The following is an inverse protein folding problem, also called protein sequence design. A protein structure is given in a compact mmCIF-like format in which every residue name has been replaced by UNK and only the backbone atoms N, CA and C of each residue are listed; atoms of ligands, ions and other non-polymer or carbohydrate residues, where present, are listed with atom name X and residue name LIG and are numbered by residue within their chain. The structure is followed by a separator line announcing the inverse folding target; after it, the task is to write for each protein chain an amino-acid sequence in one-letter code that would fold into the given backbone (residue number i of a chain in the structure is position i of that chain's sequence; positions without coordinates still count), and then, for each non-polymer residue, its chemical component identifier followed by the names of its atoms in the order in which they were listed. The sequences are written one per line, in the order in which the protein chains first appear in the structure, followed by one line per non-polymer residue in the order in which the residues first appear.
data_IF_348461732202
#
_entry.id   IF_348461732202
#
_cell.length_a   1.000
_cell.length_b   1.000
_cell.length_c   1.000
_cell.angle_alpha   90.00
_cell.angle_beta   90.00
_cell.angle_gamma   90.00
#
_symmetry.space_group_name_H-M   'P 1'
#
loop_
_entity.id
_entity.type
_entity.pdbx_description
1 polymer ?
#
# COMPACT_ATOMS: atom_id res chain seq x y z
N UNK A 1 25.91 9.12 54.91
CA UNK A 1 25.37 8.02 55.09
C UNK A 1 23.94 7.77 54.33
N UNK A 2 23.31 9.30 53.25
CA UNK A 2 22.54 9.09 52.31
C UNK A 2 23.50 7.41 51.45
N UNK A 3 24.73 8.05 50.84
CA UNK A 3 25.59 7.36 49.79
C UNK A 3 25.84 6.23 50.11
N UNK A 4 26.24 5.36 51.14
CA UNK A 4 26.38 4.15 51.39
C UNK A 4 24.78 3.47 51.59
N UNK A 5 24.00 4.11 51.85
CA UNK A 5 22.60 3.67 51.34
C UNK A 5 22.21 3.25 50.03
N UNK A 6 22.53 4.05 49.31
CA UNK A 6 22.47 3.66 47.86
C UNK A 6 23.27 3.17 47.33
N UNK A 7 24.66 2.77 47.53
CA UNK A 7 25.56 1.99 46.98
C UNK A 7 25.24 0.22 47.90
N UNK A 8 24.91 0.17 48.81
CA UNK A 8 24.12 -1.41 49.50
C UNK A 8 22.92 -1.93 48.38
N UNK A 9 21.95 -0.79 48.46
CA UNK A 9 20.83 -0.83 47.45
C UNK A 9 20.95 -1.58 46.19
N UNK A 10 22.24 -0.60 45.26
CA UNK A 10 22.48 -0.97 44.46
C UNK A 10 22.82 -2.80 44.32
N UNK A 11 23.74 -3.18 45.14
CA UNK A 11 24.24 -4.36 45.16
C UNK A 11 22.98 -5.69 45.65
N UNK A 12 22.17 -5.25 46.49
CA UNK A 12 21.30 -6.34 46.72
C UNK A 12 20.25 -5.89 45.68
N UNK A 13 20.12 -5.14 44.70
CA UNK A 13 18.94 -5.03 43.89
C UNK A 13 19.82 -5.60 42.59
N UNK A 14 21.00 -5.93 42.32
CA UNK A 14 21.28 -6.85 40.92
C UNK A 14 21.07 -8.31 41.38
N UNK A 15 21.61 -9.17 42.78
CA UNK A 15 21.14 -10.33 43.23
C UNK A 15 19.61 -10.40 42.97
N UNK A 16 18.59 -9.68 43.32
CA UNK A 16 16.83 -9.38 43.66
C UNK A 16 16.81 -9.00 42.39
N UNK A 17 17.42 -8.63 41.20
CA UNK A 17 16.79 -8.07 39.68
C UNK A 17 16.77 -9.25 38.90
N UNK A 18 17.67 -10.53 39.27
CA UNK A 18 17.21 -11.69 38.48
C UNK A 18 15.58 -12.78 38.86
N UNK A 19 15.65 -12.66 40.09
CA UNK A 19 14.16 -13.14 40.75
C UNK A 19 13.01 -12.19 40.84
N UNK A 20 13.05 -10.76 40.93
CA UNK A 20 12.62 -9.91 40.83
C UNK A 20 12.19 -9.98 39.05
N UNK A 21 13.05 -10.30 38.54
CA UNK A 21 12.59 -10.35 36.67
C UNK A 21 11.70 -11.41 36.42
N UNK A 22 11.30 -12.38 36.88
CA UNK A 22 10.68 -13.36 36.73
C UNK A 22 9.15 -13.30 37.60
N UNK A 23 9.46 -12.71 38.80
CA UNK A 23 8.49 -12.70 39.61
C UNK A 23 7.37 -10.88 38.79
N UNK A 24 8.56 -9.70 38.31
CA UNK A 24 7.66 -8.74 37.63
C UNK A 24 7.14 -9.37 36.81
N UNK A 25 7.88 -10.48 35.47
CA UNK A 25 7.49 -10.71 34.26
C UNK A 25 5.81 -11.90 34.29
N UNK A 26 5.71 -12.24 35.70
CA UNK A 26 4.55 -13.22 35.83
C UNK A 26 3.43 -12.40 36.40
N UNK A 27 4.34 -11.10 37.52
CA UNK A 27 3.10 -10.11 37.71
C UNK A 27 2.56 -9.07 36.95
N UNK A 28 3.51 -9.06 35.75
CA UNK A 28 2.81 -8.14 35.05
C UNK A 28 2.01 -8.95 33.87
N UNK A 29 2.27 -10.12 33.31
CA UNK A 29 1.52 -11.05 32.65
C UNK A 29 -0.19 -10.73 33.51
N UNK A 30 0.11 -11.59 34.83
CA UNK A 30 -1.24 -11.66 35.77
C UNK A 30 -2.27 -9.95 35.52
N UNK A 31 -1.13 -9.18 35.90
CA UNK A 31 -1.85 -7.66 35.42
C UNK A 31 -2.95 -7.83 34.19
N UNK A 32 -1.99 -7.99 33.18
CA UNK A 32 -2.20 -8.31 31.85
C UNK A 32 -4.03 -8.38 31.73
N UNK A 33 -3.64 -9.82 31.85
CA UNK A 33 -5.05 -10.89 31.94
C UNK A 33 -5.73 -10.59 32.67
N UNK A 34 -5.88 -9.85 34.11
CA UNK A 34 -6.42 -9.28 34.68
C UNK A 34 -7.26 -8.37 33.78
N UNK A 35 -6.65 -7.45 33.41
CA UNK A 35 -6.90 -6.32 32.49
C UNK A 35 -7.88 -6.99 30.94
N UNK A 36 -7.81 -7.74 30.14
CA UNK A 36 -8.60 -8.84 29.75
C UNK A 36 -9.56 -9.22 30.31
N UNK A 37 -9.28 -9.81 31.46
CA UNK A 37 -11.02 -10.30 31.91
C UNK A 37 -11.59 -9.37 31.94
N UNK A 38 -11.10 -7.81 32.53
CA UNK A 38 -11.85 -7.36 32.47
C UNK A 38 -12.77 -6.71 31.36
N UNK A 39 -11.80 -6.50 30.62
CA UNK A 39 -12.70 -6.23 29.37
C UNK A 39 -13.40 -6.98 28.68
N UNK A 40 -12.91 -8.74 28.37
CA UNK A 40 -14.07 -9.51 28.24
C UNK A 40 -15.33 -10.07 29.32
N UNK A 41 -15.36 -9.64 30.15
CA UNK A 41 -16.39 -9.95 30.97
C UNK A 41 -17.55 -8.60 30.85
N UNK A 42 -16.74 -7.34 30.92
CA UNK A 42 -17.35 -6.02 30.16
C UNK A 42 -18.00 -5.88 32.07
N UNK A 43 -17.76 -5.99 32.99
CA UNK A 43 -17.78 -5.53 34.41
C UNK A 43 -16.92 -4.02 34.98
N UNK A 44 -17.96 -3.13 35.30
CA UNK A 44 -17.53 -1.88 35.32
C UNK A 44 -17.16 -1.26 34.59
N UNK A 45 -18.12 -1.18 33.55
CA UNK A 45 -17.35 -0.56 32.20
C UNK A 45 -18.02 0.56 32.48
N UNK A 46 -17.56 1.81 32.42
CA UNK A 46 -18.32 3.52 32.88
C UNK A 46 -18.30 3.92 30.78
N UNK A 47 -17.59 3.31 29.83
CA UNK A 47 -17.62 3.93 28.55
C UNK A 47 -17.95 2.84 27.71
N UNK A 48 -18.69 3.40 26.32
CA UNK A 48 -19.31 2.80 25.37
C UNK A 48 -18.88 3.44 24.17
N UNK A 49 -17.81 2.65 23.25
CA UNK A 49 -17.85 3.64 21.95
C UNK A 49 -18.48 2.86 20.70
N UNK A 50 -19.55 3.71 20.27
CA UNK A 50 -19.73 3.62 19.55
C UNK A 50 -19.36 4.07 17.89
N UNK A 51 -19.29 2.83 16.99
CA UNK A 51 -18.58 2.90 15.49
C UNK A 51 -19.67 2.77 14.58
N UNK A 52 -20.03 3.20 14.13
CA UNK A 52 -20.80 2.96 12.55
C UNK A 52 -21.94 3.96 12.35
N UNK A 53 -22.53 3.99 11.25
CA UNK A 53 -24.05 4.51 10.68
C UNK A 53 -25.29 3.72 10.58
N UNK A 54 -26.47 3.92 11.01
CA UNK A 54 -27.63 2.92 10.42
C UNK A 54 -27.47 3.01 9.15
N UNK A 55 -28.25 1.67 9.19
CA UNK A 55 -28.44 0.27 9.84
C UNK A 55 -27.05 -0.56 10.49
N UNK A 56 -25.97 0.21 10.07
CA UNK A 56 -24.71 -0.86 10.81
C UNK A 56 -23.87 -0.09 11.84
N UNK A 57 -24.36 0.07 13.65
CA UNK A 57 -24.04 0.22 14.13
C UNK A 57 -23.25 -0.99 14.95
N UNK A 58 -22.23 -0.77 15.96
CA UNK A 58 -21.25 -1.30 16.81
C UNK A 58 -21.12 -0.58 17.95
N UNK A 59 -21.51 -0.97 18.74
CA UNK A 59 -20.89 -0.51 20.18
C UNK A 59 -20.29 -1.61 20.76
N UNK A 60 -19.23 -1.08 20.99
CA UNK A 60 -18.02 -1.71 22.34
C UNK A 60 -18.30 -1.27 24.01
N UNK A 61 -18.31 -1.64 24.96
CA UNK A 61 -17.91 -1.08 26.53
C UNK A 61 -16.38 -1.10 26.55
N UNK A 62 -16.03 -0.38 27.65
CA UNK A 62 -15.10 0.14 28.06
C UNK A 62 -14.66 0.69 28.79
N UNK A 63 -13.23 0.81 29.17
CA UNK A 63 -12.90 1.34 31.13
C UNK A 63 -12.35 2.28 30.77
N UNK A 64 -13.12 4.01 30.69
CA UNK A 64 -11.90 4.84 30.88
C UNK A 64 -11.09 5.24 31.11
N UNK A 65 -10.92 4.30 32.93
CA UNK A 65 -9.47 5.22 33.13
C UNK A 65 -8.68 4.49 32.66
N UNK A 66 -8.50 2.88 32.32
CA UNK A 66 -7.40 2.45 31.49
C UNK A 66 -7.37 3.13 29.57
N UNK A 67 -8.64 3.62 29.32
CA UNK A 67 -8.46 4.22 27.84
C UNK A 67 -7.36 5.64 28.06
N UNK A 68 -7.80 6.43 28.94
CA UNK A 68 -6.76 7.60 29.49
C UNK A 68 -6.14 7.82 29.83
N UNK A 69 -5.35 6.49 30.64
CA UNK A 69 -4.18 6.30 31.34
C UNK A 69 -3.06 6.35 29.74
N UNK A 70 -3.77 5.50 28.95
CA UNK A 70 -2.64 4.63 28.00
C UNK A 70 -2.75 5.38 26.39
N UNK A 71 -3.70 6.60 26.07
CA UNK A 71 -3.54 7.09 24.82
C UNK A 71 -4.32 8.62 25.42
N UNK A 72 -3.50 9.50 24.79
CA UNK A 72 -3.62 10.67 24.84
C UNK A 72 -4.96 11.50 23.77
N UNK A 73 -5.44 10.86 23.00
CA UNK A 73 -6.74 11.08 22.34
C UNK A 73 -7.78 10.31 22.98
N UNK A 74 -8.08 9.29 24.05
CA UNK A 74 -8.92 9.28 24.66
C UNK A 74 -8.64 10.17 26.20
N UNK A 75 -7.98 9.80 26.47
CA UNK A 75 -7.68 11.09 27.61
C UNK A 75 -8.35 12.69 27.32
N UNK A 76 -8.14 12.41 26.23
CA UNK A 76 -8.47 14.45 25.40
C UNK A 76 -10.06 13.99 25.52
N UNK A 77 -10.19 13.24 24.45
CA UNK A 77 -11.99 13.02 24.05
C UNK A 77 -12.67 12.46 25.24
N UNK A 78 -12.09 12.12 26.31
CA UNK A 78 -13.34 11.46 27.33
C UNK A 78 -12.82 12.48 28.60
N UNK A 79 -12.22 13.94 28.63
CA UNK A 79 -11.65 14.68 29.94
C UNK A 79 -12.57 15.85 30.19
N UNK A 80 -13.13 15.69 29.20
CA UNK A 80 -14.80 17.13 29.07
C UNK A 80 -15.27 16.89 29.83
N UNK A 81 -15.81 15.25 30.27
CA UNK A 81 -16.92 14.42 30.62
C UNK A 81 -16.48 14.43 32.62
N UNK A 82 -16.92 15.16 33.20
CA UNK A 82 -16.83 14.69 34.44
C UNK A 82 -17.82 14.04 34.71
N UNK A 83 -17.17 12.66 35.33
CA UNK A 83 -17.52 11.48 35.75
C UNK A 83 -17.38 11.24 33.89
N UNK A 84 -16.48 9.36 34.13
CA UNK A 84 -16.13 8.87 32.83
C UNK A 84 -17.17 8.24 32.42
N UNK A 85 -18.42 8.61 32.16
CA UNK A 85 -19.54 8.08 30.60
C UNK A 85 -19.16 8.51 29.44
N UNK A 86 -18.20 7.73 29.00
CA UNK A 86 -17.84 7.99 27.22
C UNK A 86 -18.65 7.80 26.25
N UNK A 87 -19.38 8.31 25.78
CA UNK A 87 -20.20 8.07 24.35
C UNK A 87 -18.77 8.37 23.21
N UNK A 88 -18.32 7.49 22.60
CA UNK A 88 -17.43 8.16 21.26
C UNK A 88 -18.46 7.78 20.05
N UNK A 89 -18.56 9.08 19.41
CA UNK A 89 -19.71 8.82 17.81
C UNK A 89 -18.59 9.49 17.17
N UNK A 90 -18.51 8.40 15.57
CA UNK A 90 -17.30 8.54 14.46
C UNK A 90 -18.34 9.10 13.60
N UNK A 91 -19.50 9.78 13.67
CA UNK A 91 -20.39 9.78 12.56
C UNK A 91 -20.26 11.24 11.83
N UNK A 92 -19.89 12.32 12.82
CA UNK A 92 -19.68 13.57 12.47
C UNK A 92 -17.94 14.11 12.88
N UNK A 93 -16.96 12.85 13.09
CA UNK A 93 -15.47 12.87 13.11
C UNK A 93 -14.98 13.18 11.80
N UNK A 94 -13.55 14.17 12.22
CA UNK A 94 -12.94 14.46 10.94
C UNK A 94 -11.93 13.14 10.91
N UNK A 95 -12.21 12.86 8.88
CA UNK A 95 -10.99 12.02 8.75
C UNK A 95 -9.61 11.46 9.79
N UNK A 96 -9.21 12.62 10.11
CA UNK A 96 -7.96 12.71 11.10
C UNK A 96 -8.48 12.58 12.15
N UNK A 97 -9.07 12.71 13.10
CA UNK A 97 -9.65 11.78 14.52
C UNK A 97 -9.62 10.71 14.27
N UNK A 98 -10.35 9.97 13.17
CA UNK A 98 -10.32 8.54 13.11
C UNK A 98 -9.18 8.02 12.77
N UNK A 99 -8.38 8.49 11.81
CA UNK A 99 -6.95 7.77 12.14
C UNK A 99 -6.00 7.60 13.30
N UNK A 100 -6.50 9.31 14.11
CA UNK A 100 -5.78 8.89 15.41
C UNK A 100 -6.60 7.97 16.35
N UNK A 101 -7.84 7.63 16.06
CA UNK A 101 -8.34 6.56 16.66
C UNK A 101 -8.10 5.06 16.64
N UNK A 102 -7.77 5.01 15.31
CA UNK A 102 -7.57 3.91 14.54
C UNK A 102 -5.88 3.48 15.48
N UNK A 103 -4.78 4.28 15.37
CA UNK A 103 -3.90 4.55 16.12
C UNK A 103 -3.94 4.30 17.74
N UNK A 104 -4.65 4.93 18.31
CA UNK A 104 -4.98 4.39 19.86
C UNK A 104 -5.57 2.63 19.66
N UNK A 105 -6.34 2.41 19.25
CA UNK A 105 -6.86 1.14 18.89
C UNK A 105 -5.89 0.25 19.07
N UNK A 106 -4.62 0.29 17.92
CA UNK A 106 -3.67 -0.70 18.17
C UNK A 106 -2.62 -0.51 19.49
N UNK A 107 -2.40 0.88 19.84
CA UNK A 107 -1.85 0.24 20.65
C UNK A 107 -2.55 -0.14 22.27
N UNK A 108 -3.81 0.03 22.19
CA UNK A 108 -4.86 -1.21 23.19
C UNK A 108 -4.54 -2.45 22.32
N UNK A 109 -4.38 -2.35 21.39
CA UNK A 109 -5.13 -3.97 20.71
C UNK A 109 -6.17 -4.65 20.95
N UNK A 110 -7.01 -3.23 20.71
CA UNK A 110 -8.21 -3.51 20.36
C UNK A 110 -9.17 -4.16 19.75
N UNK A 111 -8.25 -5.52 19.34
CA UNK A 111 -8.51 -5.56 17.91
C UNK A 111 -10.33 -5.58 16.80
N UNK A 112 -11.42 -6.01 17.80
CA UNK A 112 -12.31 -5.74 17.27
C UNK A 112 -12.49 -4.48 17.30
N UNK A 113 -12.32 -3.61 17.91
CA UNK A 113 -12.76 -2.06 17.43
C UNK A 113 -11.51 -1.68 16.60
N UNK A 114 -10.79 -1.78 16.23
CA UNK A 114 -9.66 -1.54 14.91
C UNK A 114 -10.51 -2.17 13.77
N UNK A 115 -10.75 -3.35 13.89
CA UNK A 115 -11.66 -4.11 12.62
C UNK A 115 -12.96 -2.80 12.49
N UNK A 116 -13.46 -2.02 12.88
CA UNK A 116 -14.96 -1.60 12.85
C UNK A 116 -14.46 -0.09 12.34
N UNK A 117 -13.36 0.16 12.52
CA UNK A 117 -12.94 1.86 12.74
C UNK A 117 -12.13 1.33 11.03
N UNK A 118 -11.56 0.91 11.01
CA UNK A 118 -11.20 0.50 9.46
C UNK A 118 -12.13 0.43 8.99
N UNK A 119 -13.21 -0.13 9.10
CA UNK A 119 -14.32 -0.59 7.97
C UNK A 119 -15.30 0.58 8.09
N UNK A 120 -15.23 1.22 8.64
CA UNK A 120 -15.88 2.54 8.99
C UNK A 120 -15.16 3.38 8.09
N UNK A 121 -14.04 3.67 8.00
CA UNK A 121 -13.34 4.60 7.63
C UNK A 121 -13.56 4.43 6.02
N UNK A 122 -13.08 2.85 5.48
CA UNK A 122 -13.35 2.69 4.21
C UNK A 122 -14.50 3.08 3.71
N UNK A 123 -15.36 2.07 4.11
CA UNK A 123 -17.34 2.91 3.79
C UNK A 123 -17.76 4.03 3.40
N UNK A 124 -17.21 4.82 4.85
CA UNK A 124 -18.28 5.90 4.98
C UNK A 124 -17.38 7.22 4.84
N UNK A 125 -16.24 7.23 4.77
CA UNK A 125 -15.38 8.46 4.38
C UNK A 125 -14.17 8.52 3.42
N UNK A 126 -14.76 7.53 2.40
CA UNK A 126 -14.12 7.86 1.14
C UNK A 126 -13.69 8.97 0.37
N UNK A 127 -14.87 9.78 0.42
CA UNK A 127 -14.63 11.33 0.00
C UNK A 127 -13.11 12.15 0.84
N UNK A 128 -13.10 11.76 2.26
CA UNK A 128 -11.91 11.93 2.81
C UNK A 128 -10.51 11.19 2.39
N UNK A 129 -10.75 10.35 2.27
CA UNK A 129 -9.82 8.70 1.70
C UNK A 129 -8.89 9.56 0.22
N UNK A 130 -9.85 9.87 -0.29
CA UNK A 130 -9.65 10.81 -1.94
C UNK A 130 -8.77 11.83 -1.53
N UNK A 131 -9.17 12.84 -0.91
CA UNK A 131 -8.88 14.45 -0.41
C UNK A 131 -7.23 14.51 0.04
N UNK A 132 -7.04 13.41 0.67
CA UNK A 132 -6.07 13.67 1.62
C UNK A 132 -4.96 12.85 1.23
N UNK A 133 -4.75 12.29 0.29
CA UNK A 133 -3.85 10.97 -0.38
C UNK A 133 -2.48 10.62 0.35
N UNK A 134 -2.11 12.10 0.39
CA UNK A 134 -0.59 12.06 0.61
C UNK A 134 0.20 11.59 2.44
N UNK A 135 -1.28 12.16 3.12
CA UNK A 135 -1.15 11.89 4.23
C UNK A 135 -1.94 10.22 4.66
N UNK A 136 -3.01 9.45 3.90
CA UNK A 136 -3.09 8.31 4.21
C UNK A 136 -2.23 7.47 3.56
N UNK A 137 -1.52 7.63 2.55
CA UNK A 137 -0.31 6.73 2.05
C UNK A 137 0.90 7.35 3.83
N UNK A 138 1.15 7.99 3.67
CA UNK A 138 2.00 8.06 4.95
C UNK A 138 1.29 7.44 6.51
N UNK A 139 0.41 7.52 6.67
CA UNK A 139 -0.25 6.74 7.51
C UNK A 139 0.40 5.72 7.95
N UNK A 140 -0.34 5.11 5.92
CA UNK A 140 -0.25 3.38 6.27
C UNK A 140 1.10 2.74 5.74
N UNK A 141 2.00 3.85 5.71
CA UNK A 141 3.32 3.60 5.29
C UNK A 141 3.91 3.04 6.69
N UNK A 142 3.84 3.64 7.40
CA UNK A 142 4.07 4.39 9.42
C UNK A 142 3.20 2.93 10.18
N UNK A 143 1.97 2.59 9.69
CA UNK A 143 1.37 1.43 10.52
C UNK A 143 0.88 0.52 9.36
N UNK A 144 1.94 -0.59 10.02
CA UNK A 144 2.21 -1.77 8.76
C UNK A 144 0.57 -2.62 9.61
N UNK A 145 -0.12 -2.54 10.47
CA UNK A 145 -0.96 -3.62 11.01
C UNK A 145 -2.60 -3.41 10.61
N UNK A 146 -2.76 -2.10 9.71
CA UNK A 146 -3.58 -2.02 8.98
C UNK A 146 -4.14 -2.37 7.63
N UNK A 147 -3.79 -3.72 7.50
CA UNK A 147 -4.19 -4.44 6.13
C UNK A 147 -5.34 -4.25 5.30
N UNK A 148 -6.82 -4.18 5.91
CA UNK A 148 -7.11 -3.88 5.21
C UNK A 148 -7.84 -2.14 4.86
N UNK A 149 -7.24 -1.54 5.52
CA UNK A 149 -7.23 0.18 5.20
C UNK A 149 -6.46 0.12 3.77
N UNK A 150 -5.11 -0.53 4.04
CA UNK A 150 -3.61 -0.69 2.87
C UNK A 150 -4.34 -0.87 1.86
N UNK A 151 -4.52 -2.45 1.82
CA UNK A 151 -4.98 -3.02 0.65
C UNK A 151 -5.92 -2.25 -0.57
N UNK A 152 -7.10 -1.70 0.07
CA UNK A 152 -8.13 -0.54 -0.48
C UNK A 152 -7.86 -0.07 -0.93
N UNK A 153 -6.46 0.74 -0.28
CA UNK A 153 -6.17 1.85 -0.31
C UNK A 153 -5.53 1.88 -1.80
N UNK A 154 -4.21 1.22 -1.92
CA UNK A 154 -3.24 0.37 -2.55
C UNK A 154 -4.04 0.62 -3.94
N UNK A 155 -4.86 -0.34 -3.63
CA UNK A 155 -5.50 -0.70 -5.04
C UNK A 155 -6.52 0.30 -5.51
N UNK A 156 -6.74 1.57 -4.89
CA UNK A 156 -7.46 2.91 -5.16
C UNK A 156 -6.38 3.79 -5.66
N UNK A 157 -5.40 3.94 -5.41
CA UNK A 157 -4.45 4.69 -5.93
C UNK A 157 -3.83 3.98 -6.96
N UNK A 158 -3.52 2.73 -6.95
CA UNK A 158 -3.01 1.72 -8.56
C UNK A 158 -4.11 1.77 -9.50
N UNK A 159 -5.31 1.90 -9.45
CA UNK A 159 -6.58 2.69 -10.45
C UNK A 159 -6.72 4.19 -10.54
N UNK A 160 -6.00 4.75 -9.86
CA UNK A 160 -6.53 6.31 -10.32
C UNK A 160 -5.02 7.38 -9.42
N UNK A 161 -3.65 6.62 -9.95
CA UNK A 161 -2.92 7.19 -9.75
C UNK A 161 -2.59 9.06 -9.50
N UNK A 162 -3.44 9.34 -10.64
CA UNK A 162 -3.05 10.73 -10.76
C UNK A 162 -3.91 11.35 -9.37
N UNK A 163 -4.39 10.73 -8.72
CA UNK A 163 -5.37 11.58 -7.23
C UNK A 163 -4.15 11.64 -6.52
N UNK A 164 -2.69 10.57 -6.31
CA UNK A 164 -1.94 10.94 -5.32
C UNK A 164 -0.77 12.45 -6.74
N UNK A 165 -0.25 11.71 -7.59
CA UNK A 165 0.68 12.34 -8.10
C UNK A 165 0.21 13.89 -9.13
N UNK A 166 -1.15 14.29 -8.64
CA UNK A 166 -1.48 15.62 -8.69
C UNK A 166 -1.70 16.31 -8.25
N UNK A 167 -1.57 15.84 -6.72
CA UNK A 167 -1.71 16.27 -5.42
C UNK A 167 -0.80 17.51 -5.24
N UNK A 168 -1.01 18.71 -5.05
CA UNK A 168 -0.31 19.47 -4.24
C UNK A 168 0.62 19.18 -3.14
N UNK A 169 0.11 18.45 -2.57
CA UNK A 169 0.44 18.01 -1.11
C UNK A 169 1.77 16.56 -1.52
N UNK A 170 1.78 16.10 -2.99
CA UNK A 170 2.48 14.89 -3.55
C UNK A 170 4.46 15.62 -2.87
N UNK A 171 4.94 16.71 -2.91
CA UNK A 171 6.04 16.91 -2.73
C UNK A 171 6.36 16.77 -0.68
N UNK A 172 5.16 16.68 0.12
CA UNK A 172 5.29 15.85 1.06
C UNK A 172 5.50 14.55 1.56
N UNK A 173 4.89 13.70 0.32
CA UNK A 173 5.07 12.54 0.69
C UNK A 173 6.19 11.95 1.40
N UNK A 174 6.35 11.14 2.39
CA UNK A 174 7.40 10.51 2.76
C UNK A 174 8.21 9.61 2.28
N UNK A 175 9.34 9.00 2.24
CA UNK A 175 10.31 8.00 1.62
C UNK A 175 9.47 6.65 1.06
N UNK A 176 9.01 6.30 2.69
CA UNK A 176 8.56 4.82 2.94
C UNK A 176 7.13 4.72 2.38
N UNK A 177 6.54 5.89 2.09
CA UNK A 177 5.18 5.88 1.64
C UNK A 177 5.23 5.74 -0.24
N UNK A 178 6.46 6.36 -0.59
CA UNK A 178 6.81 6.81 -1.77
C UNK A 178 7.20 5.23 -2.67
N UNK A 179 8.32 4.31 -1.76
CA UNK A 179 8.66 3.08 -1.62
C UNK A 179 7.44 2.04 -2.08
N UNK A 180 6.67 2.65 -0.98
CA UNK A 180 5.41 1.52 -0.71
C UNK A 180 4.15 1.30 -2.02
N UNK A 181 4.11 2.46 -2.67
CA UNK A 181 3.47 3.12 -4.04
C UNK A 181 4.65 2.64 -5.13
N UNK A 182 6.11 2.60 -5.10
CA UNK A 182 6.53 2.28 -6.29
C UNK A 182 6.98 0.81 -6.17
N UNK A 183 6.74 -0.01 -5.09
CA UNK A 183 6.37 -1.32 -5.30
C UNK A 183 5.25 -1.90 -6.22
N UNK A 184 3.86 -1.09 -6.22
CA UNK A 184 2.82 -1.41 -7.05
C UNK A 184 3.28 -1.71 -8.39
N UNK A 185 3.15 -3.12 -9.21
CA UNK A 185 3.19 -3.18 -10.47
C UNK A 185 1.87 -3.15 -11.15
N UNK A 186 0.93 -2.80 -10.49
CA UNK A 186 -0.48 -2.18 -10.98
C UNK A 186 -0.98 -0.67 -11.14
N UNK A 187 -0.35 0.64 -11.14
CA UNK A 187 -0.09 1.39 -11.20
C UNK A 187 -0.68 1.67 -12.49
N UNK A 188 -1.87 2.32 -12.56
CA UNK A 188 -2.43 2.93 -14.28
C UNK A 188 -1.67 4.30 -14.71
N UNK A 189 -0.74 4.13 -14.99
CA UNK A 189 0.10 5.42 -15.50
C UNK A 189 1.14 4.70 -16.23
N UNK A 190 1.60 5.51 -16.96
CA UNK A 190 2.94 5.70 -18.15
C UNK A 190 3.96 5.65 -16.97
N UNK A 191 5.23 4.60 -17.12
CA UNK A 191 6.36 4.81 -16.24
C UNK A 191 7.04 6.24 -16.61
N UNK A 192 6.87 6.81 -17.49
CA UNK A 192 7.43 7.89 -18.15
C UNK A 192 6.97 8.96 -16.87
N UNK A 193 5.54 9.24 -16.48
CA UNK A 193 5.20 10.19 -16.02
C UNK A 193 5.36 10.34 -14.76
N UNK A 194 5.33 8.96 -14.22
CA UNK A 194 5.70 8.46 -12.91
C UNK A 194 7.50 9.71 -12.50
N UNK A 195 8.13 8.99 -13.51
CA UNK A 195 9.62 9.27 -13.22
C UNK A 195 9.80 11.16 -13.12
N UNK A 196 8.78 11.80 -14.35
CA UNK A 196 8.80 13.28 -13.65
C UNK A 196 8.34 13.54 -12.91
N UNK A 197 7.28 12.91 -11.81
CA UNK A 197 6.80 13.29 -10.40
C UNK A 197 7.62 12.93 -9.84
N UNK A 198 8.87 11.83 -9.64
CA UNK A 198 9.32 11.40 -8.75
C UNK A 198 10.68 12.70 -9.38
N UNK A 199 11.26 12.88 -9.96
CA UNK A 199 12.25 14.00 -10.18
C UNK A 199 11.21 15.15 -9.59
N UNK A 200 10.24 15.66 -9.66
CA UNK A 200 9.68 16.63 -8.98
C UNK A 200 10.18 16.95 -7.45
N UNK A 201 9.15 15.39 -6.93
CA UNK A 201 9.67 15.11 -5.64
C UNK A 201 10.98 15.48 -5.11
N UNK A 202 12.01 14.64 -5.62
CA UNK A 202 13.15 14.50 -5.33
C UNK A 202 13.77 16.56 -5.45
N UNK A 203 13.20 16.96 -5.93
CA UNK A 203 13.77 18.41 -5.58
C UNK A 203 13.00 19.13 -4.57
N UNK A 204 11.67 18.93 -4.06
CA UNK A 204 11.04 19.58 -3.44
C UNK A 204 11.88 19.16 -1.72
N UNK A 205 12.47 17.40 -1.92
CA UNK A 205 13.31 17.26 -0.72
C UNK A 205 14.70 17.71 -0.78
N UNK A 206 15.39 18.81 -1.38
CA UNK A 206 15.89 19.03 -1.31
C UNK A 206 16.21 20.84 -2.41
N UNK A 207 15.75 21.28 -1.77
CA UNK A 207 15.10 22.31 -1.61
C UNK A 207 16.61 23.65 -2.17
N UNK A 208 17.58 23.03 -1.71
CA UNK A 208 19.34 23.86 -2.00
C UNK A 208 19.71 23.39 -3.57
N UNK A 209 19.05 22.80 -4.11
CA UNK A 209 19.24 22.34 -5.85
C UNK A 209 19.22 23.45 -6.88
N UNK A 210 18.34 24.41 -6.54
CA UNK A 210 18.14 25.71 -7.52
C UNK A 210 19.30 26.37 -7.84
N UNK A 211 20.11 26.40 -7.04
CA UNK A 211 21.15 27.35 -7.40
C UNK A 211 22.45 26.96 -8.43
N UNK A 212 22.25 25.89 -8.83
CA UNK A 212 22.93 25.20 -10.02
C UNK A 212 22.49 25.40 -11.02
N UNK A 213 21.80 25.52 -11.75
CA UNK A 213 20.94 25.30 -13.27
C UNK A 213 20.87 26.74 -13.51
N UNK A 214 21.25 27.62 -13.38
CA UNK A 214 21.64 29.12 -14.41
C UNK A 214 22.38 28.87 -15.52
N UNK A 215 23.15 27.36 -16.11
CA UNK A 215 23.65 27.54 -17.41
C UNK A 215 23.93 26.31 -18.18
N UNK A 216 23.02 26.25 -19.04
CA UNK A 216 23.65 26.22 -20.29
C UNK A 216 22.53 25.97 -21.94
N UNK A 217 22.45 26.93 -22.92
CA UNK A 217 22.17 26.67 -23.96
C UNK A 217 23.14 25.92 -24.76
N UNK A 218 22.42 25.03 -25.31
CA UNK A 218 23.19 24.46 -26.65
C UNK A 218 22.28 23.39 -27.27
N UNK A 219 22.17 24.10 -28.66
CA UNK A 219 21.36 23.04 -29.54
C UNK A 219 22.02 22.04 -30.17
N UNK A 220 20.70 20.89 -30.06
CA UNK A 220 20.80 19.75 -30.17
C UNK A 220 19.53 19.39 -30.87
N UNK A 221 19.34 19.19 -31.79
CA UNK A 221 17.97 19.41 -32.56
C UNK A 221 16.75 18.28 -32.10
N UNK A 222 16.72 18.24 -30.92
CA UNK A 222 15.59 17.79 -29.91
C UNK A 222 13.87 17.77 -30.43
N UNK A 223 14.13 16.98 -31.22
CA UNK A 223 12.17 16.33 -31.73
C UNK A 223 11.68 15.35 -31.18
N UNK A 224 12.70 14.03 -30.57
CA UNK A 224 12.47 13.05 -30.27
C UNK A 224 12.85 12.89 -28.52
N UNK A 225 13.39 13.67 -28.31
CA UNK A 225 14.15 13.48 -26.77
C UNK A 225 13.32 14.59 -25.89
N UNK A 226 12.45 14.05 -24.71
CA UNK A 226 11.58 14.86 -23.87
C UNK A 226 12.67 15.69 -23.14
N UNK A 227 12.54 16.77 -23.18
CA UNK A 227 13.51 18.23 -22.97
C UNK A 227 13.50 17.81 -21.36
N UNK A 228 12.30 17.77 -20.78
CA UNK A 228 12.41 17.52 -19.05
C UNK A 228 12.81 16.55 -18.32
N UNK A 229 13.61 15.67 -19.02
CA UNK A 229 14.54 14.77 -17.87
C UNK A 229 16.01 14.92 -18.77
N UNK A 230 16.34 15.05 -19.82
CA UNK A 230 17.37 15.73 -20.16
C UNK A 230 17.95 16.81 -19.49
N UNK A 231 17.36 17.91 -19.24
CA UNK A 231 17.67 19.14 -18.42
C UNK A 231 18.18 18.63 -17.23
N UNK A 232 17.73 17.26 -16.55
CA UNK A 232 18.44 16.99 -15.05
C UNK A 232 19.65 15.39 -15.32
N UNK A 233 20.22 15.50 -16.63
CA UNK A 233 21.28 14.73 -17.03
C UNK A 233 22.37 14.62 -15.66
N UNK A 234 22.63 16.13 -15.91
CA UNK A 234 23.71 16.07 -15.20
C UNK A 234 23.69 16.29 -13.54
N UNK A 235 22.65 16.25 -12.54
CA UNK A 235 21.97 15.81 -11.81
C UNK A 235 21.74 13.94 -10.94
N UNK A 236 21.30 13.69 -12.13
CA UNK A 236 21.25 12.57 -11.67
C UNK A 236 22.37 11.25 -12.12
N UNK A 237 22.94 10.24 -11.60
CA UNK A 237 23.77 9.23 -12.15
C UNK A 237 23.50 8.55 -13.14
N UNK A 238 24.72 8.57 -14.22
CA UNK A 238 24.78 8.26 -15.11
C UNK A 238 24.15 6.90 -15.78
N UNK A 239 24.35 6.30 -14.78
CA UNK A 239 23.58 4.73 -15.06
C UNK A 239 22.02 4.47 -15.13
N UNK A 240 22.46 5.44 -14.04
CA UNK A 240 20.00 6.28 -13.66
C UNK A 240 19.84 6.78 -15.27
N UNK A 241 20.87 7.79 -15.88
CA UNK A 241 20.27 8.72 -16.78
C UNK A 241 20.11 7.52 -18.33
N UNK A 242 21.11 6.83 -17.87
CA UNK A 242 20.94 5.79 -19.08
C UNK A 242 19.84 4.53 -19.02
N UNK A 243 19.52 4.55 -17.93
CA UNK A 243 18.27 3.52 -17.67
C UNK A 243 17.09 4.28 -18.16
N UNK A 244 16.65 5.68 -17.76
CA UNK A 244 15.98 6.53 -17.88
C UNK A 244 15.49 6.27 -19.63
N UNK A 245 16.71 6.97 -20.39
CA UNK A 245 17.19 7.08 -21.95
C UNK A 245 16.70 6.10 -22.46
N UNK A 246 16.87 4.32 -21.81
CA UNK A 246 16.52 3.39 -22.04
C UNK A 246 14.90 3.22 -22.06
N UNK A 247 14.66 3.38 -21.01
CA UNK A 247 13.07 3.54 -21.09
C UNK A 247 12.10 4.57 -21.57
N UNK A 248 12.72 5.30 -22.76
CA UNK A 248 12.15 6.48 -23.06
C UNK A 248 12.43 6.52 -24.26
N UNK A 249 13.73 6.48 -24.85
CA UNK A 249 14.50 6.46 -26.38
C UNK A 249 14.54 4.76 -27.17
N UNK A 250 13.92 4.11 -26.26
CA UNK A 250 13.57 2.60 -27.01
C UNK A 250 14.88 2.35 -27.82
N UNK A 251 16.24 2.30 -27.16
CA UNK A 251 17.87 2.05 -27.76
C UNK A 251 17.90 0.58 -27.30
N UNK A 252 18.20 -0.07 -28.53
CA UNK A 252 17.97 -1.41 -28.47
C UNK A 252 19.61 -1.99 -27.05
N UNK A 253 19.57 -1.47 -26.72
CA UNK A 253 20.99 -1.60 -25.80
C UNK A 253 20.35 -2.64 -24.42
N UNK A 254 21.09 -3.93 -24.07
CA UNK A 254 20.25 -4.57 -22.82
C UNK A 254 20.76 -3.92 -21.48
N UNK A 255 19.33 -3.58 -20.86
CA UNK A 255 19.76 -2.71 -19.68
C UNK A 255 20.95 -3.11 -18.81
N UNK A 256 21.50 -2.52 -18.40
CA UNK A 256 22.99 -2.90 -17.32
C UNK A 256 22.23 -3.75 -16.04
N UNK A 257 20.77 -3.21 -15.64
CA UNK A 257 20.21 -4.07 -14.45
C UNK A 257 18.95 -4.61 -15.10
N UNK A 258 19.17 -5.93 -14.67
CA UNK A 258 17.89 -6.71 -15.81
C UNK A 258 16.33 -6.56 -14.45
N UNK A 259 16.47 -5.58 -13.61
CA UNK A 259 15.24 -5.40 -12.69
C UNK A 259 14.51 -4.15 -13.23
N UNK A 260 14.86 -3.27 -14.13
CA UNK A 260 13.97 -2.20 -14.89
C UNK A 260 13.07 -2.76 -15.97
N UNK A 261 11.83 -3.87 -15.25
CA UNK A 261 11.04 -4.53 -15.54
C UNK A 261 10.31 -2.68 -15.50
N UNK A 262 10.00 -2.34 -17.29
CA UNK A 262 8.63 -0.94 -17.15
C UNK A 262 7.95 -1.84 -16.68
N UNK A 263 6.70 -0.89 -15.79
CA UNK A 263 5.62 -0.90 -15.27
C UNK A 263 4.66 -0.70 -16.43
N UNK A 264 4.74 -1.70 -17.57
CA UNK A 264 3.86 -1.34 -18.92
C UNK A 264 2.70 -0.99 -18.01
N UNK A 265 1.61 -0.18 -18.07
CA UNK A 265 0.38 -0.19 -17.53
C UNK A 265 -0.86 -0.38 -18.15
N UNK A 266 -1.63 -1.58 -17.16
CA UNK A 266 -3.17 -1.86 -17.74
C UNK A 266 -2.89 -3.45 -18.61
N UNK A 267 -2.45 -4.19 -17.87
CA UNK A 267 -2.20 -5.87 -18.26
C UNK A 267 -3.77 -5.78 -17.00
N UNK A 268 -4.90 -5.60 -17.53
CA UNK A 268 -6.20 -6.24 -16.71
C UNK A 268 -6.65 -7.70 -17.72
N UNK A 269 -6.50 -8.43 -16.84
CA UNK A 269 -6.86 -9.25 -17.35
C UNK A 269 -8.27 -10.21 -16.45
N UNK A 270 -9.25 -10.83 -16.78
CA UNK A 270 -10.45 -11.26 -15.99
C UNK A 270 -10.14 -12.43 -15.70
N UNK A 271 -8.68 -13.56 -16.41
CA UNK A 271 -8.51 -14.52 -15.84
C UNK A 271 -7.98 -14.93 -14.58
N UNK A 272 -8.67 -16.05 -13.97
CA UNK A 272 -7.93 -16.66 -12.94
C UNK A 272 -6.43 -16.82 -12.92
N UNK A 273 -6.03 -17.66 -13.79
CA UNK A 273 -4.75 -18.14 -14.45
C UNK A 273 -3.65 -17.69 -14.80
N UNK A 274 -4.35 -16.30 -15.67
CA UNK A 274 -3.29 -15.38 -16.16
C UNK A 274 -2.83 -14.32 -15.88
N UNK A 275 -1.93 -14.34 -14.77
CA UNK A 275 -1.32 -13.19 -14.57
C UNK A 275 -0.48 -12.27 -15.33
N UNK A 276 -0.09 -11.25 -14.94
CA UNK A 276 0.73 -10.39 -15.51
C UNK A 276 2.33 -10.45 -15.76
N UNK A 277 2.56 -12.06 -15.81
CA UNK A 277 4.24 -12.26 -15.61
C UNK A 277 4.08 -13.87 -16.73
N UNK A 278 3.14 -14.20 -16.25
CA UNK A 278 2.84 -15.36 -17.50
C UNK A 278 1.73 -14.56 -18.50
N UNK A 279 1.28 -13.50 -18.93
CA UNK A 279 1.11 -12.43 -19.93
C UNK A 279 2.38 -12.10 -20.70
N UNK A 280 3.13 -11.16 -20.23
CA UNK A 280 4.69 -11.45 -20.49
C UNK A 280 5.18 -12.53 -21.47
N UNK A 281 5.30 -13.61 -20.60
CA UNK A 281 5.31 -14.65 -21.99
C UNK A 281 5.11 -15.36 -22.46
N UNK A 282 3.61 -14.89 -23.08
CA UNK A 282 2.91 -15.36 -23.95
C UNK A 282 3.17 -14.44 -24.91
N UNK A 283 3.33 -12.99 -24.86
CA UNK A 283 3.63 -11.85 -25.72
C UNK A 283 5.40 -12.41 -26.53
N UNK A 284 5.82 -12.72 -25.18
CA UNK A 284 7.33 -12.44 -25.71
C UNK A 284 7.41 -14.03 -27.39
N UNK A 285 6.63 -15.58 -26.71
CA UNK A 285 6.40 -16.15 -27.36
C UNK A 285 5.61 -15.69 -28.55
N UNK A 286 4.81 -15.20 -28.85
CA UNK A 286 4.01 -14.95 -29.73
C UNK A 286 4.72 -14.07 -31.19
N UNK A 287 5.67 -13.06 -30.52
CA UNK A 287 7.11 -12.33 -30.81
C UNK A 287 7.97 -13.32 -31.75
N UNK A 288 8.61 -13.48 -31.09
CA UNK A 288 9.35 -14.33 -31.24
C UNK A 288 8.86 -15.75 -32.82
N UNK A 289 8.13 -16.08 -32.61
CA UNK A 289 7.19 -16.96 -33.65
C UNK A 289 6.99 -15.56 -34.72
N UNK A 290 6.03 -14.56 -34.54
CA UNK A 290 6.01 -14.03 -35.78
C UNK A 290 6.23 -12.74 -36.65
N UNK A 291 7.36 -12.11 -35.77
CA UNK A 291 8.43 -11.11 -35.91
C UNK A 291 9.78 -10.83 -36.28
N UNK A 292 10.18 -12.38 -35.67
CA UNK A 292 11.85 -13.02 -35.40
C UNK A 292 12.14 -11.88 -34.30
N UNK A 293 13.55 -12.38 -34.24
CA UNK A 293 14.31 -11.98 -32.74
C UNK A 293 14.36 -10.57 -32.94
N UNK A 294 13.36 -9.35 -33.21
CA UNK A 294 13.14 -7.81 -32.92
C UNK A 294 12.20 -8.37 -31.55
N UNK A 295 13.03 -7.66 -30.40
CA UNK A 295 12.25 -7.75 -29.27
C UNK A 295 11.13 -6.70 -29.25
N UNK A 296 10.04 -6.81 -29.49
CA UNK A 296 8.66 -6.18 -29.28
C UNK A 296 9.14 -5.34 -28.15
N UNK A 297 8.65 -3.93 -28.06
CA UNK A 297 8.73 -2.70 -27.07
C UNK A 297 7.28 -2.87 -26.11
N UNK A 298 7.09 -3.66 -25.70
CA UNK A 298 5.51 -3.51 -25.08
C UNK A 298 4.48 -4.52 -24.91
N UNK A 299 3.31 -4.88 -24.15
CA UNK A 299 2.03 -5.43 -24.56
C UNK A 299 1.77 -4.71 -25.94
N UNK A 300 1.89 -5.35 -26.68
CA UNK A 300 1.47 -5.17 -28.12
C UNK A 300 0.18 -6.19 -28.29
N UNK A 301 -0.36 -6.71 -27.27
CA UNK A 301 -1.63 -7.15 -27.39
C UNK A 301 -1.90 -7.37 -26.59
N UNK A 302 -3.67 -7.04 -27.06
CA UNK A 302 -4.86 -6.69 -25.62
C UNK A 302 -5.59 -8.37 -25.61
N UNK A 303 -5.01 -9.23 -24.20
CA UNK A 303 -5.57 -10.21 -23.90
C UNK A 303 -7.12 -9.53 -23.43
N UNK A 304 -8.04 -10.63 -23.86
CA UNK A 304 -9.45 -10.46 -24.05
C UNK A 304 -9.76 -11.77 -23.28
N UNK A 305 -10.95 -11.91 -22.15
CA UNK A 305 -10.98 -13.28 -22.18
C UNK A 305 -12.53 -13.28 -22.82
N UNK A 306 -12.43 -14.49 -23.48
CA UNK A 306 -13.55 -15.12 -24.46
C UNK A 306 -14.34 -16.31 -23.90
N UNK A 307 -13.60 -17.18 -22.88
CA UNK A 307 -14.17 -18.23 -22.42
C UNK A 307 -13.62 -18.94 -20.85
N UNK A 308 -14.38 -19.08 -19.89
CA UNK A 308 -13.92 -19.43 -18.93
C UNK A 308 -14.42 -20.80 -18.39
N UNK A 309 -13.90 -21.75 -18.63
CA UNK A 309 -14.87 -23.07 -17.87
C UNK A 309 -15.67 -22.95 -16.30
N UNK A 310 -15.49 -22.01 -15.58
CA UNK A 310 -15.56 -21.94 -14.12
C UNK A 310 -16.78 -20.84 -14.19
N UNK A 311 -16.66 -20.02 -15.51
CA UNK A 311 -17.99 -18.94 -15.72
C UNK A 311 -19.19 -19.34 -16.29
N UNK A 312 -18.75 -20.16 -17.82
CA UNK A 312 -19.66 -20.71 -18.89
C UNK A 312 -19.95 -21.83 -18.87
N UNK A 313 -19.33 -22.49 -18.18
CA UNK A 313 -19.59 -24.49 -17.72
C UNK A 313 -18.75 -24.82 -19.02
N UNK A 314 -18.74 -26.22 -19.29
CA UNK A 314 -17.95 -27.07 -19.54
C UNK A 314 -18.79 -27.31 -21.12
N UNK A 315 -19.07 -27.04 -21.67
CA UNK A 315 -20.15 -27.08 -22.99
C UNK A 315 -19.40 -26.88 -23.98
N UNK A 316 -18.56 -28.08 -24.84
CA UNK A 316 -18.07 -27.99 -26.31
C UNK A 316 -18.95 -26.34 -26.94
N UNK A 317 -20.28 -27.00 -27.24
CA UNK A 317 -20.95 -26.03 -27.76
C UNK A 317 -20.79 -24.39 -27.58
N UNK A 318 -20.98 -24.51 -26.17
CA UNK A 318 -20.57 -22.89 -26.11
C UNK A 318 -19.11 -22.24 -26.14
N UNK A 319 -18.32 -23.05 -26.03
CA UNK A 319 -17.06 -22.67 -26.20
C UNK A 319 -16.84 -22.27 -27.85
N UNK A 320 -16.95 -23.23 -28.33
CA UNK A 320 -17.63 -22.72 -30.44
C UNK A 320 -18.12 -21.70 -30.46
N UNK A 321 -19.40 -21.20 -29.77
CA UNK A 321 -20.21 -19.84 -29.83
C UNK A 321 -19.20 -18.88 -29.36
N UNK A 322 -18.47 -18.73 -28.68
CA UNK A 322 -17.73 -17.85 -27.95
C UNK A 322 -16.39 -17.59 -28.57
N UNK A 323 -15.34 -18.72 -28.72
CA UNK A 323 -14.55 -18.88 -29.41
C UNK A 323 -14.15 -18.69 -30.83
N UNK A 324 -15.27 -19.63 -31.81
CA UNK A 324 -14.89 -19.53 -33.24
C UNK A 324 -14.81 -17.89 -33.78
N UNK A 325 -13.87 -18.09 -35.01
CA UNK A 325 -13.53 -16.48 -35.71
C UNK A 325 -13.28 -15.46 -34.78
N UNK A 326 -12.95 -15.59 -34.01
CA UNK A 326 -12.35 -14.46 -32.93
C UNK A 326 -10.91 -14.44 -33.47
N UNK A 327 -10.30 -14.66 -34.12
CA UNK A 327 -8.74 -14.57 -34.77
C UNK A 327 -8.06 -15.11 -33.84
N UNK A 328 -6.70 -14.42 -33.34
CA UNK A 328 -6.08 -15.25 -32.68
C UNK A 328 -6.15 -15.66 -31.17
N UNK A 329 -5.93 -16.39 -30.78
CA UNK A 329 -6.68 -17.11 -29.86
C UNK A 329 -5.94 -17.77 -28.86
N UNK A 330 -5.18 -18.32 -27.60
CA UNK A 330 -4.91 -18.93 -26.36
C UNK A 330 -5.63 -19.37 -25.68
N UNK A 331 -5.81 -20.42 -25.46
CA UNK A 331 -5.86 -21.83 -24.52
C UNK A 331 -4.97 -21.41 -23.21
N UNK A 332 -5.74 -21.75 -22.67
CA UNK A 332 -4.90 -22.46 -21.14
C UNK A 332 -5.96 -23.10 -20.09
N UNK A 333 -5.08 -24.27 -19.54
CA UNK A 333 -5.88 -24.97 -18.81
C UNK A 333 -4.64 -25.21 -17.41
N UNK A 334 -5.34 -26.02 -16.61
CA UNK A 334 -4.54 -25.96 -15.51
C UNK A 334 -5.01 -28.00 -15.42
N UNK A 335 -3.95 -28.70 -15.14
CA UNK A 335 -3.95 -30.08 -14.66
C UNK A 335 -4.31 -30.10 -13.68
N UNK A 336 -5.66 -31.07 -13.49
CA UNK A 336 -5.97 -31.80 -12.19
C UNK A 336 -4.68 -32.00 -11.36
N UNK A 337 -5.21 -31.47 -10.08
CA UNK A 337 -3.99 -31.54 -8.97
C UNK A 337 -2.65 -30.89 -8.67
N UNK A 338 -2.20 -30.72 -10.44
CA UNK A 338 -1.32 -29.54 -10.56
C UNK A 338 -1.28 -28.27 -10.56
N UNK A 339 -0.21 -27.19 -10.22
CA UNK A 339 0.37 -26.32 -10.02
C UNK A 339 0.54 -25.60 -11.84
N UNK A 340 0.55 -26.62 -12.95
CA UNK A 340 1.25 -27.00 -13.87
C UNK A 340 -0.27 -26.53 -14.86
N UNK A 341 0.18 -25.03 -15.83
CA UNK A 341 -0.69 -24.77 -17.15
C UNK A 341 -0.32 -25.49 -18.21
N UNK A 342 -1.30 -25.56 -19.10
CA UNK A 342 -1.04 -26.07 -20.62
C UNK A 342 -1.92 -25.21 -21.20
N UNK A 343 -1.44 -25.40 -22.80
CA UNK A 343 -2.35 -24.13 -23.50
C UNK A 343 -2.06 -24.28 -24.62
N UNK A 344 -2.60 -24.07 -25.91
CA UNK A 344 -2.22 -23.80 -26.92
C UNK A 344 -2.29 -22.30 -27.34
N UNK A 345 -1.42 -22.34 -28.78
CA UNK A 345 -1.88 -20.48 -29.62
C UNK A 345 -2.49 -21.17 -30.86
N UNK A 346 -3.43 -20.37 -31.55
CA UNK A 346 -4.02 -20.64 -32.73
C UNK A 346 -3.93 -19.06 -33.53
N UNK A 347 -3.20 -19.20 -34.49
CA UNK A 347 -2.88 -17.84 -35.09
C UNK A 347 -3.92 -17.05 -36.26
N UNK A 348 -5.03 -18.16 -36.74
CA UNK A 348 -6.12 -17.80 -37.60
C UNK A 348 -7.45 -17.61 -37.22
#
# INVERSE_FOLDING_TARGET
MAEIFFKNLGAILAGKLIEDTKITNTFFKDLVEDFKNLYETKEYHDTIITVGEEPNVEQITAHSVILCTRSSYFHSALSDRFLYCGKVDLKNQEGGIILELLVATDEFLIHQLTYFVQDFLIKNRYIFLKRCPVKILNFIAQHERFNELREVYLETICKYPLLLFDSEEFPLLEEDALKLILKCDNLDVKECIIWKKLVKWGFAQHATLENKMACRDTRIDRKEIIPEVWDYKDILPNDLVKNILHCYLDLDVKPLHQQCLIRWGNFKSNSKLINREIALLFTKWIDEKTIGNKTSKGFRYKFNLLFRGSLDGGSSKKFHQKCDNKGATILVAVIQNSSLLVGGYEST
#
